data_IF_086738667630
#
_entry.id   IF_086738667630
#
_cell.length_a   1.000
_cell.length_b   1.000
_cell.length_c   1.000
_cell.angle_alpha   90.00
_cell.angle_beta   90.00
_cell.angle_gamma   90.00
#
_symmetry.space_group_name_H-M   'P 1'
#
loop_
_entity.id
_entity.type
_entity.pdbx_description
1 polymer ?
#
# COMPACT_ATOMS: atom_id res chain seq x y z
N UNK A 1 -28.84 6.06 -4.49
CA UNK A 1 -29.53 4.62 -5.06
C UNK A 1 -27.84 4.25 -6.51
N UNK A 2 -27.86 4.64 -7.35
CA UNK A 2 -26.76 4.45 -8.35
C UNK A 2 -25.45 3.51 -7.67
N UNK A 3 -24.87 4.50 -7.17
CA UNK A 3 -24.13 4.00 -6.45
C UNK A 3 -23.51 2.78 -5.87
N UNK A 4 -24.87 2.76 -5.10
CA UNK A 4 -24.98 1.04 -4.63
C UNK A 4 -24.87 -0.09 -5.29
N UNK A 5 -26.45 0.06 -6.25
CA UNK A 5 -25.90 -1.10 -7.43
C UNK A 5 -24.46 -0.93 -8.33
N UNK A 6 -23.36 -0.11 -8.41
CA UNK A 6 -22.49 -0.49 -8.84
C UNK A 6 -21.51 -0.42 -7.73
N UNK A 7 -21.30 -0.63 -6.41
CA UNK A 7 -20.55 -1.17 -5.74
C UNK A 7 -20.99 -2.95 -5.35
N UNK A 8 -22.27 -3.04 -5.35
CA UNK A 8 -22.81 -4.67 -5.36
C UNK A 8 -22.28 -5.35 -6.66
N UNK A 9 -21.86 -4.30 -8.13
CA UNK A 9 -21.92 -4.99 -8.66
C UNK A 9 -20.12 -5.37 -9.17
N UNK A 10 -19.54 -4.19 -8.60
CA UNK A 10 -17.72 -4.68 -8.43
C UNK A 10 -17.77 -5.76 -7.75
N UNK A 11 -18.71 -6.20 -6.04
CA UNK A 11 -18.30 -7.31 -5.53
C UNK A 11 -19.33 -8.65 -6.18
N UNK A 12 -19.77 -8.50 -7.64
CA UNK A 12 -20.48 -9.75 -8.07
C UNK A 12 -19.14 -9.64 -9.15
N UNK A 13 -18.77 -9.23 -10.12
CA UNK A 13 -17.47 -9.53 -10.82
C UNK A 13 -16.37 -9.67 -10.33
N UNK A 14 -15.71 -9.64 -8.94
CA UNK A 14 -14.41 -10.23 -7.82
C UNK A 14 -15.13 -11.44 -7.64
N UNK A 15 -16.51 -11.95 -7.61
CA UNK A 15 -17.05 -12.94 -7.25
C UNK A 15 -17.11 -14.00 -8.68
N UNK A 16 -17.07 -13.23 -10.01
CA UNK A 16 -16.66 -13.55 -11.31
C UNK A 16 -15.51 -14.08 -11.41
N UNK A 17 -14.49 -13.25 -10.97
CA UNK A 17 -13.18 -13.47 -11.05
C UNK A 17 -12.77 -15.22 -9.70
N UNK A 18 -12.94 -14.81 -8.92
CA UNK A 18 -12.59 -16.24 -7.74
C UNK A 18 -13.11 -17.07 -8.08
N UNK A 19 -14.60 -17.00 -8.80
CA UNK A 19 -15.18 -18.10 -8.82
C UNK A 19 -14.46 -19.59 -9.75
N UNK A 20 -14.49 -18.74 -11.08
CA UNK A 20 -13.37 -19.07 -12.01
C UNK A 20 -11.94 -18.34 -13.03
N UNK A 21 -11.33 -18.39 -11.96
CA UNK A 21 -10.10 -17.42 -12.21
C UNK A 21 -9.27 -17.61 -13.46
N UNK A 22 -9.53 -18.98 -13.85
CA UNK A 22 -8.98 -19.53 -15.50
C UNK A 22 -9.76 -18.68 -16.40
N UNK A 23 -10.84 -18.87 -16.69
CA UNK A 23 -11.79 -18.34 -17.39
C UNK A 23 -11.80 -16.71 -17.33
N UNK A 24 -11.91 -16.10 -16.13
CA UNK A 24 -11.72 -14.59 -16.10
C UNK A 24 -10.83 -14.11 -16.68
N UNK A 25 -9.38 -14.59 -16.70
CA UNK A 25 -8.24 -14.33 -17.76
C UNK A 25 -8.75 -14.21 -18.94
N UNK A 26 -9.13 -14.58 -19.60
CA UNK A 26 -10.21 -14.76 -21.06
C UNK A 26 -10.17 -12.97 -21.62
N UNK A 27 -10.83 -12.47 -20.18
CA UNK A 27 -10.95 -10.82 -20.30
C UNK A 27 -9.56 -10.37 -20.42
N UNK A 28 -8.58 -10.32 -19.68
CA UNK A 28 -7.64 -10.09 -19.68
C UNK A 28 -6.96 -10.10 -20.90
N UNK A 29 -6.78 -11.63 -21.45
CA UNK A 29 -6.19 -11.90 -23.20
C UNK A 29 -6.84 -11.14 -24.09
N UNK A 30 -8.16 -10.53 -23.68
CA UNK A 30 -8.72 -9.98 -25.01
C UNK A 30 -8.69 -8.14 -25.11
N UNK A 31 -7.90 -7.92 -23.73
CA UNK A 31 -7.05 -6.24 -23.50
C UNK A 31 -5.94 -5.99 -24.29
N UNK A 32 -4.80 -6.96 -24.19
CA UNK A 32 -3.39 -7.22 -24.76
C UNK A 32 -3.80 -6.47 -25.65
N UNK A 33 -4.53 -7.02 -27.12
CA UNK A 33 -4.79 -6.03 -28.53
C UNK A 33 -4.34 -4.64 -28.38
N UNK A 34 -4.86 -4.02 -27.50
CA UNK A 34 -4.90 -2.55 -27.51
C UNK A 34 -3.83 -2.09 -27.16
N UNK A 35 -2.39 -2.86 -26.92
CA UNK A 35 -1.52 -2.42 -25.86
C UNK A 35 -0.48 -2.00 -27.20
N UNK A 36 0.27 -0.88 -27.11
CA UNK A 36 1.11 -0.50 -28.33
C UNK A 36 2.35 0.10 -27.61
N UNK A 37 3.11 -1.07 -27.22
CA UNK A 37 4.31 -0.95 -25.90
C UNK A 37 3.53 -0.81 -24.60
N UNK A 38 3.83 0.29 -24.09
CA UNK A 38 3.39 0.26 -22.68
C UNK A 38 1.84 1.51 -22.95
N UNK A 39 1.83 1.83 -24.35
CA UNK A 39 0.49 2.63 -24.16
C UNK A 39 -0.79 1.54 -24.37
N UNK A 40 -1.89 1.98 -23.79
CA UNK A 40 -2.88 1.02 -23.30
C UNK A 40 -4.10 2.25 -24.19
N UNK A 41 -4.26 1.66 -25.42
CA UNK A 41 -5.38 2.16 -26.51
C UNK A 41 -6.72 1.27 -26.86
N UNK A 42 -7.66 1.77 -25.69
CA UNK A 42 -8.96 0.95 -25.93
C UNK A 42 -9.95 1.87 -26.62
N UNK A 43 -10.77 1.46 -27.61
CA UNK A 43 -11.05 2.34 -28.57
C UNK A 43 -12.43 2.86 -27.78
N UNK A 44 -12.38 4.58 -27.99
CA UNK A 44 -13.31 5.46 -27.44
C UNK A 44 -12.36 6.01 -25.86
N UNK A 45 -11.77 5.61 -25.48
CA UNK A 45 -11.17 6.03 -24.30
C UNK A 45 -9.96 7.06 -24.46
N UNK A 46 -9.53 7.64 -23.39
CA UNK A 46 -8.34 8.24 -23.81
C UNK A 46 -7.32 7.33 -23.41
N UNK A 47 -6.12 7.19 -24.65
CA UNK A 47 -4.59 6.04 -24.06
C UNK A 47 -4.33 6.60 -23.00
N UNK A 48 -3.88 5.81 -22.28
CA UNK A 48 -2.93 5.46 -20.99
C UNK A 48 -1.48 4.91 -21.09
N UNK A 49 -0.67 5.79 -20.41
CA UNK A 49 0.57 4.72 -20.18
C UNK A 49 0.60 4.32 -19.61
N UNK A 50 1.45 2.56 -19.43
CA UNK A 50 1.65 2.09 -18.25
C UNK A 50 2.32 1.89 -17.79
N UNK A 51 3.03 1.25 -16.83
CA UNK A 51 4.46 1.59 -16.02
C UNK A 51 5.04 0.44 -16.36
N UNK A 52 4.14 -1.19 -16.47
CA UNK A 52 4.88 -1.97 -16.75
C UNK A 52 4.10 -2.76 -18.16
N UNK A 53 3.21 -2.03 -18.44
CA UNK A 53 2.77 -2.36 -20.04
C UNK A 53 2.11 -3.92 -20.09
N UNK A 54 2.09 -4.85 -21.21
CA UNK A 54 1.61 -5.70 -21.32
C UNK A 54 2.04 -7.05 -21.14
N UNK A 55 3.47 -6.61 -20.00
CA UNK A 55 3.85 -7.95 -19.48
C UNK A 55 3.65 -8.50 -18.17
N UNK A 56 3.16 -7.16 -17.09
CA UNK A 56 2.15 -7.52 -16.20
C UNK A 56 1.20 -7.91 -16.68
N UNK A 57 0.15 -7.88 -17.42
CA UNK A 57 -0.70 -8.05 -17.94
C UNK A 57 -0.93 -9.63 -18.37
N UNK A 58 0.36 -10.01 -18.71
CA UNK A 58 0.44 -11.70 -18.54
C UNK A 58 1.21 -12.52 -17.86
N UNK A 59 1.75 -11.28 -16.71
CA UNK A 59 2.41 -12.36 -15.22
C UNK A 59 0.52 -12.42 -14.69
N UNK A 60 -0.04 -11.09 -14.80
CA UNK A 60 -1.92 -11.28 -14.09
C UNK A 60 -2.56 -12.46 -14.91
N UNK A 61 -2.56 -12.70 -16.03
CA UNK A 61 -3.40 -13.82 -16.62
C UNK A 61 -2.33 -15.24 -15.99
N UNK A 62 -0.99 -15.11 -16.29
CA UNK A 62 -0.95 -16.92 -15.91
C UNK A 62 -1.04 -16.75 -14.27
N UNK A 63 -1.29 -16.12 -13.57
CA UNK A 63 -1.95 -16.10 -12.02
C UNK A 63 -3.17 -16.92 -12.06
N UNK A 64 -3.95 -15.70 -12.94
CA UNK A 64 -5.14 -16.41 -13.30
C UNK A 64 -5.30 -17.58 -13.48
N UNK A 65 -4.60 -18.41 -14.63
CA UNK A 65 -4.72 -19.53 -15.39
C UNK A 65 -3.87 -20.67 -14.24
N UNK A 66 -3.05 -20.47 -13.19
CA UNK A 66 -3.10 -21.56 -12.22
C UNK A 66 -3.48 -21.11 -11.16
N UNK A 67 -4.17 -20.41 -11.04
CA UNK A 67 -5.48 -20.39 -9.27
C UNK A 67 -6.73 -20.96 -9.88
N UNK A 68 -6.63 -21.73 -8.41
CA UNK A 68 -7.57 -22.64 -8.69
C UNK A 68 -9.09 -21.73 -7.77
N UNK A 69 -10.27 -22.23 -8.26
CA UNK A 69 -11.64 -22.07 -7.68
C UNK A 69 -11.85 -21.84 -6.26
N UNK A 70 -12.23 -20.31 -6.23
CA UNK A 70 -11.61 -19.87 -4.48
C UNK A 70 -13.31 -19.82 -3.97
N UNK A 71 -13.48 -19.53 -2.76
CA UNK A 71 -14.79 -18.89 -2.68
C UNK A 71 -15.59 -17.89 -2.72
N UNK A 72 -16.51 -17.81 -3.22
CA UNK A 72 -16.79 -16.29 -3.40
C UNK A 72 -17.08 -15.39 -1.77
N UNK A 73 -17.02 -14.36 -2.05
CA UNK A 73 -17.42 -13.32 -0.93
C UNK A 73 -18.66 -13.07 -1.07
N UNK A 74 -18.77 -12.39 0.62
CA UNK A 74 -20.79 -12.28 0.61
C UNK A 74 -20.66 -10.95 1.18
N UNK A 75 -21.65 -10.01 0.45
CA UNK A 75 -21.84 -8.56 1.17
C UNK A 75 -22.04 -8.65 2.44
N UNK A 76 -21.38 -7.34 3.22
CA UNK A 76 -21.56 -6.64 4.54
C UNK A 76 -21.85 -5.83 4.39
N UNK A 77 -22.85 -4.93 5.11
CA UNK A 77 -22.82 -3.55 5.29
C UNK A 77 -22.31 -3.33 5.76
N UNK A 78 -21.28 -3.69 7.02
CA UNK A 78 -20.24 -3.18 7.83
C UNK A 78 -18.86 -3.03 6.86
N UNK A 79 -18.53 -3.19 6.90
CA UNK A 79 -17.41 -3.28 5.61
C UNK A 79 -17.98 -2.44 4.51
N UNK A 80 -19.33 -2.32 4.09
CA UNK A 80 -19.39 -1.14 2.71
C UNK A 80 -19.87 0.01 3.51
N UNK A 81 -20.05 0.07 4.97
CA UNK A 81 -19.84 1.48 5.48
C UNK A 81 -18.49 1.93 5.78
N UNK A 82 -17.50 1.07 6.43
CA UNK A 82 -15.95 1.10 6.46
C UNK A 82 -15.61 1.88 5.50
N UNK A 83 -16.14 1.48 3.78
CA UNK A 83 -15.47 1.41 2.70
C UNK A 83 -16.40 3.14 2.48
N UNK A 84 -17.49 3.42 2.92
CA UNK A 84 -18.26 4.52 2.14
C UNK A 84 -17.59 5.87 3.35
N UNK A 85 -16.95 5.51 4.84
CA UNK A 85 -16.33 6.17 5.62
C UNK A 85 -14.84 7.02 5.30
N UNK A 86 -14.52 5.78 4.35
CA UNK A 86 -13.08 6.41 3.61
C UNK A 86 -13.59 7.19 2.39
N UNK A 87 -14.30 7.06 1.62
CA UNK A 87 -14.51 7.73 0.37
C UNK A 87 -15.41 9.33 1.18
N UNK A 88 -16.05 9.28 1.93
CA UNK A 88 -16.85 10.60 2.52
C UNK A 88 -15.53 11.23 3.51
N UNK A 89 -14.73 10.63 3.45
CA UNK A 89 -13.53 11.60 4.17
C UNK A 89 -12.59 11.75 2.75
N UNK A 90 -12.20 11.21 2.29
CA UNK A 90 -10.79 11.62 1.15
C UNK A 90 -11.33 11.78 -0.23
N UNK A 91 -12.36 11.74 -0.74
CA UNK A 91 -12.89 11.73 -1.90
C UNK A 91 -13.13 13.81 -2.35
N UNK A 92 -13.61 14.22 -1.33
CA UNK A 92 -14.00 15.60 -1.12
C UNK A 92 -12.76 16.32 -1.25
N UNK A 93 -11.59 15.88 -0.50
CA UNK A 93 -10.32 16.27 -0.70
C UNK A 93 -9.26 16.15 -1.48
N UNK A 94 -9.70 15.41 -2.41
CA UNK A 94 -8.62 14.75 -3.47
C UNK A 94 -7.63 14.02 -2.86
N UNK A 95 -7.72 13.26 -1.62
CA UNK A 95 -6.64 12.68 -0.77
C UNK A 95 -6.35 11.16 -0.98
N UNK A 96 -5.40 10.22 -1.55
CA UNK A 96 -5.39 9.37 -1.98
C UNK A 96 -4.58 8.44 -1.09
N UNK A 97 -4.98 7.07 -1.02
CA UNK A 97 -4.43 5.98 0.17
C UNK A 97 -4.97 5.25 0.62
N UNK A 98 -4.37 4.91 2.13
CA UNK A 98 -5.30 3.97 2.66
C UNK A 98 -5.54 4.28 4.54
N UNK A 99 -4.44 5.38 5.07
CA UNK A 99 -4.75 6.07 6.11
C UNK A 99 -6.03 7.18 5.51
N UNK A 100 -6.94 7.02 6.38
CA UNK A 100 -7.98 8.39 6.70
C UNK A 100 -7.40 9.56 6.68
N UNK A 101 -7.63 10.59 7.12
CA UNK A 101 -7.00 11.63 7.40
C UNK A 101 -7.61 12.35 8.95
N UNK A 102 -8.44 11.35 9.40
CA UNK A 102 -8.49 11.33 10.72
C UNK A 102 -7.20 10.16 11.59
N UNK A 103 -6.77 10.29 10.39
CA UNK A 103 -4.97 8.94 11.16
C UNK A 103 -5.94 7.43 11.02
N UNK A 104 -6.68 7.11 10.66
CA UNK A 104 -6.91 6.16 10.70
C UNK A 104 -6.95 4.87 9.43
N UNK A 105 -6.93 3.57 10.20
CA UNK A 105 -6.39 2.16 8.98
C UNK A 105 -7.50 1.67 8.62
N UNK A 106 -7.57 0.77 8.20
CA UNK A 106 -8.91 -0.24 7.29
C UNK A 106 -9.81 -0.70 8.30
N UNK A 107 -8.63 -1.21 9.32
CA UNK A 107 -9.38 -1.93 10.53
C UNK A 107 -10.10 -1.43 11.19
N UNK A 108 -9.43 0.09 12.05
CA UNK A 108 -9.96 0.55 12.55
C UNK A 108 -11.53 1.21 12.23
N UNK A 109 -11.22 1.84 10.37
CA UNK A 109 -12.41 2.07 10.03
C UNK A 109 -13.87 0.94 10.04
N UNK A 110 -13.26 -0.31 9.85
CA UNK A 110 -13.99 -1.55 10.13
C UNK A 110 -14.76 -1.81 11.71
N UNK A 111 -14.25 -1.26 12.92
CA UNK A 111 -14.40 -1.68 14.27
C UNK A 111 -15.51 -0.26 14.37
N UNK A 112 -15.80 0.72 14.11
CA UNK A 112 -16.73 1.75 13.76
C UNK A 112 -17.94 0.86 13.85
N UNK A 113 -18.17 -0.04 12.99
CA UNK A 113 -19.31 -0.61 12.71
C UNK A 113 -19.88 -2.25 13.00
N UNK A 114 -18.80 -2.83 12.86
CA UNK A 114 -18.46 -4.47 13.24
C UNK A 114 -17.08 -4.75 13.61
N UNK A 115 -17.59 -6.22 14.01
CA UNK A 115 -15.61 -6.85 14.59
C UNK A 115 -15.86 -7.81 13.44
N UNK A 116 -14.41 -7.53 12.80
CA UNK A 116 -13.56 -8.45 12.29
C UNK A 116 -12.78 -9.81 12.44
N UNK A 117 -12.56 -10.73 12.12
CA UNK A 117 -12.29 -11.71 12.62
C UNK A 117 -10.90 -12.51 11.55
N UNK A 118 -9.59 -12.72 11.62
CA UNK A 118 -8.60 -13.24 10.61
C UNK A 118 -7.82 -12.32 9.93
N UNK A 119 -7.78 -12.17 8.44
CA UNK A 119 -7.37 -11.57 7.75
C UNK A 119 -8.48 -10.30 7.29
N UNK A 120 -7.98 -9.19 7.45
CA UNK A 120 -8.56 -8.17 6.61
C UNK A 120 -7.40 -7.41 4.92
N UNK A 121 -7.98 -6.88 4.36
CA UNK A 121 -7.42 -6.09 3.28
C UNK A 121 -8.07 -4.54 2.78
N UNK A 122 -7.92 -4.09 2.23
CA UNK A 122 -8.86 -2.52 1.03
C UNK A 122 -7.83 -2.94 -0.11
N UNK A 123 -8.49 -2.06 -1.20
CA UNK A 123 -7.75 -1.95 -2.49
C UNK A 123 -9.05 -0.65 -2.76
N UNK A 124 -7.77 0.26 -3.33
CA UNK A 124 -8.80 1.27 -3.67
C UNK A 124 -8.56 1.64 -5.62
N UNK A 125 -9.51 1.91 -6.19
CA UNK A 125 -9.32 2.30 -7.21
C UNK A 125 -10.04 3.63 -7.76
N UNK A 126 -9.35 4.01 -8.65
CA UNK A 126 -9.42 5.63 -8.62
C UNK A 126 -9.87 6.12 -10.31
N UNK A 127 -11.11 6.82 -10.27
CA UNK A 127 -11.67 7.04 -12.10
C UNK A 127 -12.14 6.33 -12.94
N UNK A 128 -12.17 4.94 -12.59
CA UNK A 128 -13.16 3.90 -13.30
C UNK A 128 -14.17 3.99 -13.02
N UNK A 129 -15.03 3.38 -14.24
CA UNK A 129 -16.84 4.10 -13.79
C UNK A 129 -17.66 2.78 -13.99
N UNK A 130 -16.83 1.27 -14.18
CA UNK A 130 -17.90 0.13 -14.85
C UNK A 130 -16.60 -0.73 -13.64
N UNK A 131 -17.93 -1.74 -12.96
CA UNK A 131 -17.38 -3.10 -12.42
C UNK A 131 -16.05 -3.66 -13.03
N UNK A 132 -15.87 -3.88 -14.40
CA UNK A 132 -15.43 -4.54 -15.02
C UNK A 132 -14.16 -3.79 -15.12
N UNK A 133 -13.83 -2.25 -15.56
CA UNK A 133 -12.85 -2.03 -15.39
C UNK A 133 -12.04 -1.79 -14.02
N UNK A 134 -12.37 -1.27 -13.01
CA UNK A 134 -12.70 -1.20 -11.82
C UNK A 134 -12.01 -2.75 -11.11
N UNK A 135 -12.36 -3.90 -11.31
CA UNK A 135 -12.01 -5.26 -11.13
C UNK A 135 -10.52 -5.53 -11.76
N UNK A 136 -10.70 -5.06 -13.60
CA UNK A 136 -9.72 -5.63 -14.22
C UNK A 136 -8.28 -4.49 -13.94
N UNK A 137 -8.51 -3.55 -13.70
CA UNK A 137 -7.46 -2.33 -12.69
C UNK A 137 -7.06 -2.81 -11.70
N UNK A 138 -7.43 -3.46 -10.77
CA UNK A 138 -6.89 -3.83 -9.27
C UNK A 138 -6.61 -5.53 -9.46
N UNK A 139 -6.61 -6.30 -10.58
CA UNK A 139 -6.13 -7.41 -10.93
C UNK A 139 -4.90 -6.81 -11.78
N UNK A 140 -4.27 -5.86 -12.52
CA UNK A 140 -3.09 -5.82 -13.25
C UNK A 140 -2.24 -5.49 -12.20
N UNK A 141 -2.91 -4.51 -11.25
CA UNK A 141 -1.99 -4.01 -10.02
C UNK A 141 -0.86 -3.01 -10.65
N UNK A 142 -0.58 -2.55 -12.28
CA UNK A 142 0.47 -2.13 -12.86
C UNK A 142 0.77 -0.73 -11.82
N UNK A 143 2.03 -0.85 -11.94
CA UNK A 143 3.33 -0.44 -11.04
C UNK A 143 3.11 -0.66 -9.47
N UNK A 144 2.37 -1.52 -9.14
CA UNK A 144 2.28 -1.94 -7.64
C UNK A 144 2.74 -3.53 -7.96
N UNK A 145 4.44 -3.13 -7.64
CA UNK A 145 5.02 -4.84 -7.63
C UNK A 145 4.90 -5.91 -6.66
N UNK A 146 4.42 -5.03 -5.54
CA UNK A 146 3.92 -6.06 -4.92
C UNK A 146 2.39 -7.29 -4.98
N UNK A 147 1.73 -6.60 -6.06
CA UNK A 147 0.91 -6.63 -6.83
C UNK A 147 -0.51 -7.25 -5.02
N UNK A 148 -0.45 -6.14 -4.46
CA UNK A 148 -1.42 -6.27 -3.70
C UNK A 148 -2.96 -6.43 -3.32
N UNK A 149 -3.15 -5.33 -4.32
CA UNK A 149 -4.50 -5.27 -4.85
C UNK A 149 -4.69 -7.24 -5.33
N UNK A 150 -4.33 -7.71 -5.99
CA UNK A 150 -4.36 -8.55 -7.05
C UNK A 150 -4.53 -9.68 -5.85
N UNK A 151 -3.66 -9.79 -4.66
CA UNK A 151 -3.29 -10.56 -3.47
C UNK A 151 -4.38 -10.73 -2.96
N UNK A 152 -5.13 -9.51 -2.38
CA UNK A 152 -6.40 -9.37 -2.04
C UNK A 152 -7.70 -10.06 -2.31
N UNK A 153 -7.79 -9.82 -4.13
CA UNK A 153 -8.90 -10.08 -4.38
C UNK A 153 -8.59 -11.54 -4.85
N UNK A 154 -7.54 -12.45 -5.05
CA UNK A 154 -7.46 -13.81 -4.66
C UNK A 154 -6.92 -14.46 -3.74
N UNK A 155 -7.24 -13.80 -2.46
CA UNK A 155 -6.77 -14.78 -0.71
C UNK A 155 -8.02 -15.39 -0.90
N UNK A 156 -7.61 -16.65 -0.18
CA UNK A 156 -8.85 -17.97 -0.02
C UNK A 156 -9.72 -17.46 0.93
N UNK A 157 -8.82 -16.61 1.92
CA UNK A 157 -9.47 -16.71 3.34
C UNK A 157 -10.52 -15.56 3.39
N UNK A 158 -10.27 -14.66 2.70
CA UNK A 158 -11.05 -13.73 2.55
C UNK A 158 -12.44 -13.75 1.50
N UNK A 159 -13.65 -14.02 2.74
CA UNK A 159 -14.71 -14.27 2.61
C UNK A 159 -15.84 -13.97 2.61
N UNK A 160 -15.55 -12.62 3.19
CA UNK A 160 -17.09 -11.07 3.39
C UNK A 160 -15.80 -9.71 2.32
N UNK A 161 -17.22 -8.98 2.35
CA UNK A 161 -16.72 -7.82 1.60
C UNK A 161 -17.67 -6.93 1.40
N UNK A 162 -17.00 -5.48 1.10
CA UNK A 162 -17.73 -4.45 1.21
C UNK A 162 -17.85 -3.56 0.07
N UNK A 163 -18.32 -2.70 -0.44
CA UNK A 163 -17.42 -1.94 -1.17
C UNK A 163 -18.26 -0.13 -1.39
N UNK A 164 -18.05 0.83 -1.42
CA UNK A 164 -18.45 1.72 -1.76
C UNK A 164 -17.66 2.68 -2.86
N UNK A 165 -18.51 3.55 -3.95
CA UNK A 165 -18.41 4.46 -4.65
C UNK A 165 -19.29 5.96 -4.41
N UNK A 166 -18.01 6.71 -4.88
CA UNK A 166 -18.36 8.23 -4.79
C UNK A 166 -17.36 8.66 -5.80
N UNK A 167 -17.23 10.29 -5.73
CA UNK A 167 -17.29 11.07 -6.37
C UNK A 167 -15.41 11.73 -5.48
N UNK A 168 -14.39 11.92 -6.70
CA UNK A 168 -12.94 12.46 -5.69
C UNK A 168 -12.95 13.56 -6.67
N UNK A 169 -12.49 14.33 -5.92
CA UNK A 169 -11.92 15.89 -6.38
C UNK A 169 -10.85 16.02 -7.48
N UNK A 170 -10.06 15.30 -7.34
CA UNK A 170 -8.86 15.21 -8.32
C UNK A 170 -9.03 14.17 -9.38
N UNK A 171 -9.59 13.24 -9.66
CA UNK A 171 -10.07 11.72 -10.28
C UNK A 171 -11.12 11.42 -10.81
N UNK A 172 -12.00 12.58 -10.61
CA UNK A 172 -13.34 12.34 -11.03
C UNK A 172 -14.48 11.32 -9.66
N UNK A 173 -14.13 10.43 -9.81
CA UNK A 173 -14.61 9.01 -8.91
C UNK A 173 -13.38 8.34 -7.97
N UNK A 174 -13.78 7.60 -6.87
CA UNK A 174 -13.14 6.39 -6.68
C UNK A 174 -14.28 5.47 -5.61
N UNK A 175 -13.38 4.22 -6.09
CA UNK A 175 -14.03 2.92 -5.53
C UNK A 175 -13.50 2.29 -3.91
N UNK A 176 -13.56 2.10 -3.44
CA UNK A 176 -13.07 1.28 -1.81
C UNK A 176 -13.48 0.01 -1.71
N UNK A 177 -13.15 -0.93 -1.75
CA UNK A 177 -13.55 -2.23 -1.49
C UNK A 177 -12.55 -2.77 -0.20
N UNK A 178 -13.31 -3.13 0.68
CA UNK A 178 -12.97 -4.02 1.83
C UNK A 178 -13.00 -5.42 1.78
N UNK A 179 -12.37 -5.97 2.72
CA UNK A 179 -12.16 -7.62 2.70
C UNK A 179 -12.02 -7.68 3.99
N UNK A 180 -12.44 -8.88 4.36
CA UNK A 180 -12.62 -9.93 5.39
C UNK A 180 -12.61 -11.87 5.23
N UNK A 181 -12.13 -12.32 5.86
CA UNK A 181 -12.35 -13.26 6.43
C UNK A 181 -13.27 -13.78 7.45
N UNK A 182 -13.67 -13.02 8.76
CA UNK A 182 -14.63 -13.06 9.18
C UNK A 182 -15.36 -11.45 9.33
N UNK A 183 -16.71 -11.20 9.48
CA UNK A 183 -16.91 -9.62 10.07
C UNK A 183 -17.88 -10.32 10.77
N UNK A 184 -18.55 -9.68 12.00
CA UNK A 184 -19.61 -9.72 12.93
C UNK A 184 -20.37 -8.61 12.35
N UNK A 185 -21.51 -7.64 12.20
CA UNK A 185 -22.03 -6.79 11.98
C UNK A 185 -22.58 -6.61 13.27
N UNK A 186 -21.81 -5.72 14.10
CA UNK A 186 -22.36 -5.01 15.10
C UNK A 186 -23.68 -4.14 15.46
N UNK A 187 -24.74 -4.72 16.58
CA UNK A 187 -25.81 -3.54 16.88
C UNK A 187 -25.47 -2.14 16.58
N UNK A 188 -24.40 -1.79 16.75
CA UNK A 188 -23.97 -0.23 16.76
C UNK A 188 -24.08 0.22 15.29
N UNK A 189 -24.75 0.65 14.63
CA UNK A 189 -25.23 1.49 13.61
C UNK A 189 -25.03 2.73 14.07
N UNK A 190 -23.54 3.17 14.18
CA UNK A 190 -23.64 4.54 14.59
C UNK A 190 -24.02 5.37 13.05
N UNK A 191 -24.43 6.58 13.69
CA UNK A 191 -24.41 7.13 11.67
C UNK A 191 -23.15 7.65 11.39
N UNK A 192 -23.16 7.94 9.95
CA UNK A 192 -21.91 8.43 9.75
C UNK A 192 -21.22 9.81 9.73
N UNK A 193 -22.01 10.70 10.78
CA UNK A 193 -21.71 11.90 11.30
C UNK A 193 -20.94 11.44 12.84
N UNK A 194 -21.68 10.72 13.58
CA UNK A 194 -20.80 9.80 14.51
C UNK A 194 -19.48 9.32 14.22
N UNK A 195 -19.29 8.92 12.94
CA UNK A 195 -18.22 7.95 12.67
C UNK A 195 -16.82 8.51 12.35
N UNK A 196 -17.17 9.38 11.77
CA UNK A 196 -15.92 10.62 11.87
C UNK A 196 -15.08 10.71 12.99
N UNK A 197 -15.78 10.57 13.94
CA UNK A 197 -14.71 10.80 15.55
C UNK A 197 -13.82 9.69 15.48
N UNK A 198 -12.32 10.41 15.47
CA UNK A 198 -10.94 9.31 15.86
C UNK A 198 -11.91 8.13 17.33
N UNK A 199 -11.41 7.00 17.36
CA UNK A 199 -11.40 6.33 18.03
C UNK A 199 -10.99 6.60 19.45
N UNK A 200 -12.00 7.04 20.26
CA UNK A 200 -11.86 7.58 21.93
C UNK A 200 -11.18 6.15 22.40
N UNK A 201 -9.42 5.81 22.14
CA UNK A 201 -8.73 4.70 23.00
C UNK A 201 -9.11 4.28 24.31
N UNK A 202 -9.54 2.99 23.89
CA UNK A 202 -10.13 2.22 25.18
C UNK A 202 -9.32 1.96 26.23
N UNK A 203 -8.56 2.39 26.98
CA UNK A 203 -8.07 2.01 28.25
C UNK A 203 -8.55 0.99 29.20
N UNK A 204 -7.93 -0.33 28.38
CA UNK A 204 -7.55 -1.67 29.34
C UNK A 204 -7.65 -1.92 30.78
N UNK A 205 -8.97 -1.76 31.02
CA UNK A 205 -8.16 -2.21 32.81
C UNK A 205 -7.63 -3.41 32.99
N UNK A 206 -6.84 -3.17 34.09
CA UNK A 206 -5.60 -4.21 34.15
C UNK A 206 -6.33 -5.62 34.61
N UNK A 207 -6.07 -6.50 34.63
CA UNK A 207 -7.15 -8.06 34.70
C UNK A 207 -7.41 -8.19 36.12
N UNK A 208 -7.93 -8.29 36.98
CA UNK A 208 -8.90 -8.12 38.19
C UNK A 208 -8.98 -9.91 38.17
N UNK A 209 -8.13 -9.93 39.61
CA UNK A 209 -7.99 -11.36 39.98
C UNK A 209 -9.39 -12.26 40.33
N UNK A 210 -9.13 -13.56 39.55
CA UNK A 210 -10.67 -14.31 40.08
C UNK A 210 -10.16 -15.46 41.47
N UNK A 211 -11.14 -14.60 42.28
CA UNK A 211 -11.26 -15.67 43.35
C UNK A 211 -11.82 -16.58 43.14
N UNK A 212 -11.54 -17.57 44.45
CA UNK A 212 -12.52 -19.17 44.34
C UNK A 212 -13.40 -18.74 45.21
N UNK A 213 -13.87 -20.30 45.09
CA UNK A 213 -15.45 -21.20 46.11
C UNK A 213 -16.31 -20.55 45.76
N UNK A 214 -17.31 -21.50 46.52
CA UNK A 214 -17.23 -23.17 46.14
C UNK A 214 -18.69 -24.49 45.99
N UNK A 215 -18.08 -25.28 45.93
CA UNK A 215 -19.05 -26.26 45.45
C UNK A 215 -19.93 -26.75 46.36
N UNK A 216 -21.13 -27.01 46.04
CA UNK A 216 -22.06 -27.90 46.72
C UNK A 216 -22.21 -29.22 46.78
N UNK A 217 -21.96 -30.25 47.66
CA UNK A 217 -22.47 -31.75 47.83
C UNK A 217 -22.78 -32.54 46.91
N UNK A 218 -22.71 -33.93 47.36
CA UNK A 218 -22.81 -35.65 46.59
C UNK A 218 -23.47 -36.49 47.63
N UNK A 219 -24.51 -37.47 46.52
CA UNK A 219 -24.88 -38.37 46.93
C UNK A 219 -24.73 -39.52 45.97
N UNK A 220 -24.18 -40.90 46.30
CA UNK A 220 -24.49 -42.01 46.67
C UNK A 220 -25.58 -42.74 46.65
N UNK A 221 -26.35 -43.70 45.76
CA UNK A 221 -25.72 -44.71 45.61
C UNK A 221 -26.83 -45.87 44.44
N UNK A 222 -26.54 -46.38 43.66
CA UNK A 222 -25.70 -47.94 44.08
C UNK A 222 -26.29 -49.20 42.87
N UNK A 223 -25.34 -50.02 42.64
CA UNK A 223 -25.06 -51.04 42.00
C UNK A 223 -24.78 -53.20 42.79
N UNK A 224 -25.00 -53.63 42.41
CA UNK A 224 -24.34 -54.61 41.98
C UNK A 224 -24.86 -55.67 40.66
N UNK A 225 -23.92 -56.10 39.43
CA UNK A 225 -23.35 -57.19 38.91
C UNK A 225 -24.45 -58.43 39.10
N UNK A 226 -23.91 -59.78 38.37
CA UNK A 226 -22.77 -59.90 37.55
C UNK A 226 -23.55 -60.92 35.83
N UNK A 227 -22.63 -61.14 35.16
CA UNK A 227 -22.55 -61.62 33.62
C UNK A 227 -22.58 -63.58 34.03
N UNK A 228 -22.88 -64.23 32.56
CA UNK A 228 -21.62 -64.51 31.74
C UNK A 228 -21.80 -65.13 30.00
N UNK A 229 -21.06 -64.89 29.84
CA UNK A 229 -20.39 -65.82 28.38
C UNK A 229 -21.38 -66.05 27.58
N UNK A 230 -21.14 -66.65 26.27
CA UNK A 230 -19.90 -66.72 25.54
C UNK A 230 -20.02 -66.57 23.55
N UNK A 231 -19.40 -66.28 22.70
CA UNK A 231 -18.22 -66.90 22.19
C UNK A 231 -18.16 -66.67 21.17
N UNK A 232 -16.63 -67.41 20.17
CA UNK A 232 -16.32 -66.86 18.67
C UNK A 232 -16.05 -67.99 18.17
N UNK A 233 -15.99 -68.50 16.36
CA UNK A 233 -14.67 -68.66 15.93
C UNK A 233 -14.72 -67.89 14.41
N UNK A 234 -13.24 -67.83 13.85
CA UNK A 234 -13.26 -67.02 12.45
C UNK A 234 -12.79 -67.87 11.47
N UNK A 235 -12.17 -68.11 9.87
CA UNK A 235 -11.28 -67.38 9.83
C UNK A 235 -11.65 -66.44 8.48
N UNK A 236 -10.98 -65.27 7.96
CA UNK A 236 -9.70 -64.66 7.28
C UNK A 236 -10.39 -64.41 5.79
N UNK A 237 -9.98 -63.74 4.95
CA UNK A 237 -8.60 -63.12 4.50
C UNK A 237 -8.00 -61.38 4.77
N UNK A 238 -6.92 -61.17 4.96
CA UNK A 238 -6.32 -59.51 5.24
C UNK A 238 -6.53 -58.74 3.57
N UNK A 239 -6.49 -57.37 4.63
CA UNK A 239 -5.48 -56.68 3.67
C UNK A 239 -4.66 -55.88 4.65
N UNK A 240 -3.76 -54.85 4.32
CA UNK A 240 -2.80 -54.30 5.43
C UNK A 240 -2.87 -52.98 5.83
N UNK A 241 -2.14 -52.79 6.68
CA UNK A 241 -2.65 -51.21 7.52
C UNK A 241 -1.07 -50.70 7.18
N UNK A 242 -1.55 -48.89 6.97
CA UNK A 242 -0.28 -48.28 7.27
C UNK A 242 -0.38 -47.80 9.07
N UNK A 243 1.03 -47.62 9.36
CA UNK A 243 1.77 -47.49 10.63
C UNK A 243 0.82 -45.88 11.11
N UNK A 244 0.07 -45.56 12.44
CA UNK A 244 0.54 -44.64 12.98
C UNK A 244 1.67 -43.87 13.09
N UNK A 245 1.45 -42.37 13.92
CA UNK A 245 2.79 -41.49 14.18
C UNK A 245 2.22 -40.99 15.21
N UNK A 246 3.08 -41.07 16.24
CA UNK A 246 2.79 -40.02 17.42
C UNK A 246 2.59 -38.65 17.60
N UNK A 247 1.60 -38.04 18.61
CA UNK A 247 1.25 -36.78 18.26
C UNK A 247 2.71 -35.42 18.20
N UNK A 248 2.85 -34.68 17.43
CA UNK A 248 4.19 -34.05 17.66
C UNK A 248 3.75 -32.81 18.69
N UNK A 249 4.73 -32.64 19.33
CA UNK A 249 4.97 -31.44 20.61
C UNK A 249 4.54 -30.35 19.86
N UNK A 250 4.40 -29.02 20.20
CA UNK A 250 3.91 -27.56 19.61
C UNK A 250 5.34 -27.30 19.09
N UNK A 251 5.07 -26.80 18.17
CA UNK A 251 6.47 -25.87 17.38
C UNK A 251 6.03 -24.70 17.86
N UNK A 252 6.96 -23.57 18.73
CA UNK A 252 6.70 -22.77 18.47
C UNK A 252 6.35 -21.44 17.21
N UNK A 253 5.49 -20.41 17.34
CA UNK A 253 4.88 -20.06 16.43
C UNK A 253 6.50 -19.01 15.36
N UNK A 254 6.84 -18.66 14.37
CA UNK A 254 7.37 -17.52 13.98
C UNK A 254 7.19 -16.60 14.49
N UNK A 255 7.99 -15.59 15.29
CA UNK A 255 7.66 -14.59 15.47
C UNK A 255 7.80 -13.60 14.46
N UNK A 256 7.19 -12.86 14.50
CA UNK A 256 7.10 -11.30 13.56
C UNK A 256 7.33 -10.70 13.98
N UNK A 257 8.76 -10.48 13.98
CA UNK A 257 9.66 -9.52 14.42
C UNK A 257 9.11 -7.86 13.80
N UNK A 258 8.49 -7.20 14.40
CA UNK A 258 8.06 -6.23 14.69
C UNK A 258 9.47 -5.58 15.01
N UNK A 259 9.75 -4.38 13.95
CA UNK A 259 11.19 -3.86 14.25
C UNK A 259 10.48 -2.50 15.30
N UNK A 260 10.04 -2.73 16.46
CA UNK A 260 9.54 -1.81 17.33
C UNK A 260 10.11 -0.24 16.70
N UNK A 261 9.59 0.45 17.04
CA UNK A 261 10.50 1.95 16.56
C UNK A 261 10.83 2.65 18.06
N UNK A 262 11.71 3.30 17.55
CA UNK A 262 12.70 3.32 18.93
C UNK A 262 12.16 4.33 19.72
N UNK A 263 11.73 3.79 20.67
CA UNK A 263 11.03 4.64 22.11
C UNK A 263 11.96 5.72 22.86
N UNK A 264 12.68 6.14 22.27
CA UNK A 264 13.82 7.51 22.89
C UNK A 264 14.05 8.44 21.85
N UNK A 265 14.50 10.19 21.61
CA UNK A 265 15.15 10.58 21.25
C UNK A 265 15.84 10.14 20.29
N UNK A 266 15.94 11.02 18.93
CA UNK A 266 16.81 9.93 17.92
C UNK A 266 18.09 10.71 17.92
N UNK A 267 18.93 9.61 18.31
CA UNK A 267 20.28 9.69 18.33
C UNK A 267 21.00 9.59 16.27
N UNK A 268 21.96 10.39 15.86
CA UNK A 268 22.38 9.72 14.62
C UNK A 268 23.11 8.87 14.93
N UNK A 269 24.23 8.59 15.98
CA UNK A 269 25.03 7.67 16.09
C UNK A 269 24.86 6.14 15.88
N UNK A 270 22.78 6.03 16.07
CA UNK A 270 22.66 4.51 16.07
C UNK A 270 22.57 4.84 14.88
N UNK A 271 22.26 5.16 13.71
CA UNK A 271 22.38 4.93 12.41
C UNK A 271 23.90 4.55 11.12
N UNK A 272 25.25 4.86 12.01
CA UNK A 272 25.73 4.67 11.29
C UNK A 272 26.46 4.23 10.04
N UNK A 273 26.16 3.93 9.23
CA UNK A 273 26.97 2.87 8.05
C UNK A 273 28.03 3.22 7.32
N UNK A 274 28.99 2.02 6.37
CA UNK A 274 30.33 2.11 5.65
C UNK A 274 29.62 3.33 5.30
N UNK A 275 30.20 4.60 5.13
CA UNK A 275 29.54 5.57 3.49
C UNK A 275 29.62 6.50 4.18
N UNK A 276 28.65 7.20 5.18
CA UNK A 276 27.78 7.84 5.79
C UNK A 276 28.23 8.32 7.42
N UNK A 277 28.53 9.48 8.13
CA UNK A 277 28.99 9.55 8.95
C UNK A 277 27.48 10.06 10.10
N UNK A 278 27.75 10.61 11.20
CA UNK A 278 26.88 11.00 11.91
C UNK A 278 25.71 12.52 11.42
N UNK A 279 26.65 13.30 11.31
CA UNK A 279 26.23 14.60 10.94
C UNK A 279 25.85 14.79 9.31
N UNK A 280 25.89 13.86 8.14
CA UNK A 280 25.06 13.41 7.18
C UNK A 280 23.75 12.62 7.32
N UNK A 281 24.16 12.26 8.45
CA UNK A 281 22.19 11.37 9.27
C UNK A 281 21.71 12.48 9.66
N UNK A 282 22.02 13.36 10.62
CA UNK A 282 21.17 14.37 10.74
C UNK A 282 20.78 15.02 9.76
N UNK A 283 21.61 15.69 8.69
CA UNK A 283 21.24 16.46 7.35
C UNK A 283 20.18 15.91 6.60
N UNK A 284 19.89 14.65 6.28
CA UNK A 284 19.45 13.51 5.73
C UNK A 284 18.20 13.51 7.16
N UNK A 285 17.81 13.49 8.79
CA UNK A 285 16.99 13.85 9.47
C UNK A 285 15.95 14.83 9.35
N UNK A 286 17.03 16.20 9.14
CA UNK A 286 16.10 17.01 8.76
C UNK A 286 15.52 17.02 7.56
N UNK A 287 15.96 16.54 6.52
CA UNK A 287 15.19 16.48 5.12
C UNK A 287 14.31 15.55 5.93
N UNK A 288 13.88 14.67 6.48
CA UNK A 288 12.95 13.90 6.58
C UNK A 288 11.78 14.23 7.41
N UNK A 289 12.29 15.14 8.18
CA UNK A 289 11.32 16.18 8.99
C UNK A 289 10.84 17.31 8.17
N UNK A 290 11.44 17.44 6.96
CA UNK A 290 10.92 18.71 5.84
C UNK A 290 9.34 18.02 5.23
N UNK A 291 9.81 16.37 4.92
CA UNK A 291 8.44 15.77 4.71
C UNK A 291 7.52 15.11 5.51
N UNK A 292 7.92 14.72 6.45
CA UNK A 292 6.78 14.21 7.76
C UNK A 292 6.55 15.39 7.83
N UNK A 293 5.56 16.26 8.26
CA UNK A 293 4.84 17.45 8.19
C UNK A 293 3.70 17.34 9.37
N UNK A 294 3.47 16.37 10.00
CA UNK A 294 2.76 16.00 11.28
C UNK A 294 3.26 15.91 12.12
N UNK A 295 4.67 14.79 11.95
CA UNK A 295 5.47 14.10 12.80
C UNK A 295 5.15 13.03 13.32
N UNK A 296 4.93 12.36 12.25
CA UNK A 296 3.96 10.93 12.83
C UNK A 296 5.78 10.08 12.60
N UNK A 297 6.34 10.17 12.35
CA UNK A 297 7.35 9.29 12.08
C UNK A 297 7.77 8.56 10.80
N UNK A 298 6.85 9.30 10.17
CA UNK A 298 6.57 8.34 8.33
C UNK A 298 6.38 9.36 7.50
N UNK A 299 6.89 9.02 6.11
CA UNK A 299 6.42 9.43 5.25
C UNK A 299 5.37 9.61 4.12
N UNK A 300 4.19 10.00 4.56
CA UNK A 300 2.59 9.29 3.56
C UNK A 300 2.41 10.06 2.26
N UNK A 301 2.16 9.37 1.00
CA UNK A 301 1.39 9.83 0.18
C UNK A 301 1.33 11.82 -0.19
N UNK A 302 0.14 11.78 0.85
CA UNK A 302 0.13 13.15 0.94
C UNK A 302 0.48 14.06 1.04
N UNK A 303 1.75 13.62 2.04
CA UNK A 303 2.88 15.18 2.32
C UNK A 303 4.15 15.00 1.52
N UNK A 304 4.32 13.57 0.69
CA UNK A 304 5.39 13.62 -0.20
C UNK A 304 4.94 14.31 -1.28
N UNK A 305 3.71 14.24 -1.96
CA UNK A 305 3.11 14.90 -2.94
C UNK A 305 2.99 16.36 -2.21
N UNK A 306 2.92 17.08 -1.18
CA UNK A 306 2.85 19.06 -0.77
C UNK A 306 4.47 19.22 -0.65
N UNK A 307 5.24 18.19 -0.55
CA UNK A 307 6.80 18.90 -0.66
C UNK A 307 6.86 18.75 -1.85
N UNK A 308 6.81 17.64 -2.80
CA UNK A 308 7.26 17.69 -3.89
C UNK A 308 6.58 19.22 -4.80
N UNK A 309 5.63 19.59 -4.52
CA UNK A 309 4.57 20.38 -4.98
C UNK A 309 4.99 21.99 -4.23
N UNK A 310 5.51 22.10 -3.04
CA UNK A 310 6.33 22.37 -2.47
C UNK A 310 7.79 22.96 -2.97
N UNK A 311 8.43 22.14 -3.48
CA UNK A 311 9.56 22.38 -3.98
C UNK A 311 9.29 22.06 -6.21
N UNK A 312 8.04 22.84 -6.13
CA UNK A 312 7.73 22.94 -7.74
C UNK A 312 7.34 21.90 -8.52
N UNK A 313 7.43 20.94 -8.02
CA UNK A 313 7.41 19.38 -8.94
C UNK A 313 5.85 19.43 -9.11
N UNK A 314 5.28 18.89 -10.58
CA UNK A 314 3.86 18.05 -10.65
C UNK A 314 4.05 16.80 -10.43
N UNK A 315 3.75 16.47 -9.17
CA UNK A 315 4.03 15.10 -8.61
C UNK A 315 2.76 14.34 -8.96
N UNK A 316 2.75 13.82 -10.58
CA UNK A 316 1.49 13.54 -10.74
C UNK A 316 1.34 11.80 -9.93
N UNK A 317 -0.36 11.49 -8.90
CA UNK A 317 -0.17 11.09 -8.23
C UNK A 317 0.30 9.19 -8.57
N UNK A 318 0.48 8.64 -10.00
CA UNK A 318 1.07 7.45 -10.12
C UNK A 318 2.00 7.54 -9.87
N UNK A 319 3.11 8.80 -10.50
CA UNK A 319 4.80 8.45 -9.91
C UNK A 319 4.64 8.44 -8.69
N UNK A 320 4.13 9.32 -8.02
CA UNK A 320 3.82 9.24 -6.24
C UNK A 320 3.76 7.89 -5.33
N UNK A 321 2.82 7.71 -6.02
CA UNK A 321 2.50 6.03 -5.37
C UNK A 321 3.74 5.00 -6.17
N UNK A 322 4.27 5.03 -6.91
CA UNK A 322 5.69 4.10 -7.50
C UNK A 322 6.60 4.45 -6.86
N UNK A 323 7.12 5.92 -6.37
CA UNK A 323 8.14 6.35 -5.43
C UNK A 323 7.92 6.19 -4.37
N UNK A 324 6.73 5.53 -3.68
CA UNK A 324 6.13 5.58 -1.76
C UNK A 324 6.84 3.40 -2.25
N UNK A 325 5.60 2.79 -2.88
CA UNK A 325 6.25 1.47 -3.33
C UNK A 325 7.73 0.92 -3.62
N UNK A 326 7.93 1.36 -4.40
CA UNK A 326 9.82 1.69 -3.97
C UNK A 326 10.59 1.29 -2.93
N UNK A 327 10.45 2.06 -2.12
CA UNK A 327 10.93 1.95 -0.41
C UNK A 327 10.18 1.28 0.72
N UNK A 328 9.17 1.40 0.36
CA UNK A 328 8.11 1.14 2.01
C UNK A 328 8.58 -0.91 1.55
N UNK A 329 9.74 -1.01 2.28
CA UNK A 329 10.04 -2.22 2.38
C UNK A 329 9.27 -3.14 3.21
N UNK A 330 8.15 -2.62 4.34
CA UNK A 330 7.80 -3.26 4.97
C UNK A 330 6.20 -3.33 4.86
N UNK A 331 5.66 -2.67 3.77
CA UNK A 331 4.45 -2.90 3.21
C UNK A 331 3.15 -1.96 3.98
N UNK A 332 3.33 -0.94 4.95
CA UNK A 332 3.19 0.11 5.39
C UNK A 332 2.05 0.95 4.41
N UNK A 333 2.53 1.42 3.60
CA UNK A 333 1.85 2.40 3.12
C UNK A 333 2.59 3.66 2.94
N UNK A 334 3.64 3.54 3.47
CA UNK A 334 4.14 5.00 3.98
C UNK A 334 6.19 4.45 3.82
N UNK A 335 6.79 5.75 3.93
CA UNK A 335 8.14 5.54 4.15
C UNK A 335 8.45 5.84 5.52
N UNK A 336 9.45 5.26 5.90
CA UNK A 336 10.02 4.67 7.73
C UNK A 336 11.34 5.37 7.56
N UNK A 337 11.94 5.76 8.41
CA UNK A 337 13.27 6.67 8.31
C UNK A 337 14.37 5.88 8.39
N UNK A 338 14.33 4.82 8.52
CA UNK A 338 15.32 3.83 8.02
C UNK A 338 14.95 3.30 6.78
N UNK A 339 13.83 3.17 5.85
CA UNK A 339 13.67 3.09 4.69
C UNK A 339 14.30 4.56 3.80
N UNK A 340 13.91 5.81 4.04
CA UNK A 340 14.57 7.03 3.68
C UNK A 340 15.51 6.97 3.38
N UNK A 341 16.36 6.83 4.61
CA UNK A 341 17.93 6.46 4.78
C UNK A 341 18.37 5.56 3.84
N UNK A 342 18.27 4.72 3.78
CA UNK A 342 18.27 3.50 2.57
C UNK A 342 18.04 4.02 1.27
N UNK A 343 17.32 4.83 0.90
CA UNK A 343 16.96 5.70 -0.26
C UNK A 343 18.01 6.27 -0.58
N UNK A 344 18.37 7.30 0.76
CA UNK A 344 19.46 8.47 0.22
C UNK A 344 21.04 7.97 0.36
N UNK A 345 20.68 6.92 0.84
CA UNK A 345 22.19 6.00 0.58
C UNK A 345 22.25 4.86 -0.20
N UNK A 346 21.42 4.55 -0.48
CA UNK A 346 21.74 3.50 -1.81
C UNK A 346 22.78 3.83 -2.94
N UNK A 347 23.50 3.16 -3.35
CA UNK A 347 24.81 3.40 -4.64
C UNK A 347 24.15 3.26 -5.47
N UNK A 348 23.37 4.49 -5.97
CA UNK A 348 23.06 4.85 -7.59
C UNK A 348 24.42 4.37 -8.31
N UNK A 349 24.19 4.21 -9.86
CA UNK A 349 25.21 3.48 -10.38
C UNK A 349 25.86 4.73 -11.61
N UNK A 350 26.92 4.78 -11.72
CA UNK A 350 27.21 5.91 -12.67
C UNK A 350 26.95 5.95 -13.40
N UNK A 351 25.99 4.82 -14.45
CA UNK A 351 25.12 4.96 -15.65
C UNK A 351 24.09 5.82 -15.74
N UNK A 352 23.05 4.89 -14.56
CA UNK A 352 21.48 5.62 -13.70
C UNK A 352 21.76 7.38 -13.96
N UNK A 353 22.39 7.50 -12.85
CA UNK A 353 22.78 9.07 -12.29
C UNK A 353 22.93 10.17 -13.51
N UNK A 354 23.73 9.43 -14.50
CA UNK A 354 24.19 10.53 -15.76
C UNK A 354 22.91 10.76 -16.59
N UNK A 355 22.14 9.94 -16.53
CA UNK A 355 21.21 10.17 -17.42
C UNK A 355 20.18 11.32 -16.70
N UNK A 356 19.59 10.88 -15.47
CA UNK A 356 18.92 11.42 -14.33
C UNK A 356 19.34 12.61 -14.33
N UNK A 357 20.80 12.74 -13.64
CA UNK A 357 21.50 14.23 -13.66
C UNK A 357 21.23 14.91 -15.31
N UNK A 358 20.85 14.25 -16.66
CA UNK A 358 20.79 14.48 -17.62
C UNK A 358 19.10 15.09 -17.92
N UNK A 359 18.59 14.59 -17.04
CA UNK A 359 16.60 15.00 -17.11
C UNK A 359 17.10 16.33 -16.26
N UNK A 360 17.51 16.51 -15.31
CA UNK A 360 17.73 17.30 -14.17
C UNK A 360 18.44 18.71 -15.25
N UNK A 361 19.65 18.65 -15.30
CA UNK A 361 20.20 19.62 -16.39
C UNK A 361 19.35 20.02 -17.50
N UNK A 362 18.23 19.32 -18.24
CA UNK A 362 17.35 19.81 -19.12
C UNK A 362 16.27 20.69 -18.66
N UNK A 363 16.01 20.41 -17.56
CA UNK A 363 14.85 21.60 -16.83
C UNK A 363 15.45 23.38 -16.75
N UNK A 364 17.16 23.06 -16.17
CA UNK A 364 17.98 24.01 -16.19
C UNK A 364 17.99 25.02 -17.52
N UNK A 365 17.91 24.24 -18.60
CA UNK A 365 18.69 24.52 -20.03
C UNK A 365 17.26 24.76 -20.88
N UNK A 366 16.31 25.59 -20.47
CA UNK A 366 15.27 25.85 -21.09
C UNK A 366 14.97 26.56 -22.09
N UNK A 367 16.04 27.01 -22.58
CA UNK A 367 16.55 27.22 -24.00
C UNK A 367 16.83 26.57 -25.11
N UNK A 368 17.12 25.24 -24.66
CA UNK A 368 18.33 23.96 -25.34
C UNK A 368 19.54 24.56 -25.93
N UNK A 369 20.18 25.05 -25.33
CA UNK A 369 21.42 25.87 -25.80
C UNK A 369 22.60 24.91 -25.49
N UNK A 370 22.42 24.15 -24.67
CA UNK A 370 23.60 23.10 -24.10
C UNK A 370 24.26 23.75 -22.74
N UNK A 371 24.04 24.67 -22.27
CA UNK A 371 24.49 25.40 -21.37
C UNK A 371 23.28 26.22 -20.60
N UNK A 372 23.80 25.74 -18.93
CA UNK A 372 22.72 27.23 -17.96
C UNK A 372 23.16 28.19 -17.72
N UNK A 373 22.27 29.53 -18.19
CA UNK A 373 22.95 30.80 -18.10
C UNK A 373 22.16 31.56 -16.71
N UNK A 374 22.68 32.77 -15.96
CA UNK A 374 21.79 33.11 -15.16
C UNK A 374 20.36 33.68 -15.46
N UNK A 375 20.09 33.84 -16.82
CA UNK A 375 19.03 33.92 -17.88
C UNK A 375 18.16 33.02 -17.63
N UNK A 376 18.58 31.43 -17.57
CA UNK A 376 18.37 30.44 -17.44
C UNK A 376 17.52 30.23 -16.02
N UNK A 377 18.68 30.40 -15.42
CA UNK A 377 18.39 30.01 -13.81
C UNK A 377 17.46 31.26 -12.93
N UNK A 378 17.22 32.18 -13.90
CA UNK A 378 16.42 33.49 -13.38
C UNK A 378 15.03 33.12 -13.99
N UNK A 379 14.59 32.47 -15.02
CA UNK A 379 13.13 32.21 -15.40
C UNK A 379 12.64 30.80 -14.66
N UNK A 380 13.56 30.31 -14.13
CA UNK A 380 13.16 28.88 -13.07
C UNK A 380 12.59 29.32 -12.23
N UNK A 381 13.86 30.25 -11.51
CA UNK A 381 13.60 30.67 -9.98
C UNK A 381 11.90 31.61 -10.13
N UNK A 382 12.05 32.29 -10.85
CA UNK A 382 10.56 32.96 -10.98
C UNK A 382 9.21 32.05 -11.18
N UNK A 383 9.72 30.81 -12.06
CA UNK A 383 8.66 30.07 -12.78
C UNK A 383 8.43 28.89 -11.10
N UNK A 384 9.63 28.69 -10.21
CA UNK A 384 9.23 28.05 -8.68
C UNK A 384 9.11 29.54 -7.82
N UNK A 385 8.81 30.61 -8.04
CA UNK A 385 8.14 31.20 -7.45
C UNK A 385 9.04 31.80 -5.94
N UNK A 386 10.32 31.23 -5.82
CA UNK A 386 11.76 31.50 -4.96
C UNK A 386 12.23 33.19 -5.48
N UNK A 387 12.73 33.63 -4.35
CA UNK A 387 13.40 35.09 -4.27
C UNK A 387 14.73 35.02 -3.76
N UNK A 388 15.50 34.47 -4.87
CA UNK A 388 16.78 34.11 -4.84
C UNK A 388 17.35 35.60 -5.79
N UNK A 389 18.50 36.37 -5.16
CA UNK A 389 19.05 37.56 -5.56
C UNK A 389 19.80 37.33 -7.22
N UNK A 390 19.93 38.65 -7.28
CA UNK A 390 21.21 38.57 -9.10
C UNK A 390 22.83 37.80 -8.36
N UNK A 391 23.08 38.52 -7.43
CA UNK A 391 23.99 38.31 -6.23
C UNK A 391 24.16 36.53 -5.94
N UNK A 392 23.64 36.46 -5.15
CA UNK A 392 23.34 34.54 -5.01
C UNK A 392 22.99 34.09 -6.29
N UNK A 393 22.43 34.59 -7.86
CA UNK A 393 22.45 33.72 -9.08
C UNK A 393 23.96 33.16 -9.66
N UNK A 394 24.45 34.73 -9.23
CA UNK A 394 26.00 34.82 -9.81
C UNK A 394 27.50 33.70 -9.36
N UNK A 395 26.34 33.54 -7.80
CA UNK A 395 27.86 33.19 -7.43
C UNK A 395 27.41 31.49 -7.48
N UNK A 396 26.09 31.24 -7.37
CA UNK A 396 25.56 29.55 -8.19
C UNK A 396 26.18 29.08 -8.91
N UNK A 397 26.08 30.38 -10.33
CA UNK A 397 26.64 29.96 -11.53
C UNK A 397 28.04 30.12 -11.55
N UNK A 398 29.14 30.82 -10.51
CA UNK A 398 30.33 30.95 -10.38
C UNK A 398 30.95 29.88 -9.65
N UNK A 399 30.45 29.24 -9.36
CA UNK A 399 30.35 27.68 -8.07
C UNK A 399 30.64 26.62 -9.03
N UNK A 400 29.59 26.44 -10.35
CA UNK A 400 29.60 25.35 -11.39
C UNK A 400 30.73 25.35 -12.51
N UNK A 401 31.18 26.83 -12.82
CA UNK A 401 31.38 27.32 -14.13
C UNK A 401 32.90 27.34 -13.98
N UNK A 402 33.41 26.24 -14.54
CA UNK A 402 34.81 25.35 -14.23
C UNK A 402 35.74 26.02 -15.38
N UNK A 403 35.04 27.21 -16.26
CA UNK A 403 35.98 27.71 -17.13
C UNK A 403 36.31 28.97 -17.29
N UNK A 404 34.95 29.70 -16.36
CA UNK A 404 35.05 31.01 -16.43
C UNK A 404 34.28 31.95 -17.64
N UNK A 405 33.57 31.40 -18.17
CA UNK A 405 32.82 31.91 -19.39
C UNK A 405 31.64 32.40 -18.95
N UNK A 406 30.91 32.24 -17.93
CA UNK A 406 29.64 32.71 -17.02
C UNK A 406 28.80 31.71 -17.60
N UNK A 407 28.77 30.48 -18.09
CA UNK A 407 27.62 29.82 -18.31
C UNK A 407 28.09 28.18 -17.44
N UNK A 408 27.03 27.40 -17.28
CA UNK A 408 27.22 25.89 -16.85
C UNK A 408 26.99 24.78 -17.85
N UNK A 409 28.37 24.21 -18.04
CA UNK A 409 27.52 23.20 -19.44
C UNK A 409 27.53 21.74 -18.83
N UNK A 410 26.88 20.54 -19.50
CA UNK A 410 26.22 19.92 -18.62
C UNK A 410 27.08 18.87 -18.38
N UNK A 411 28.84 18.59 -18.43
CA UNK A 411 29.64 18.17 -18.00
C UNK A 411 30.32 19.22 -16.54
N UNK A 412 29.97 20.48 -16.29
CA UNK A 412 30.21 20.74 -14.89
C UNK A 412 29.44 20.77 -13.66
N UNK A 413 27.56 20.88 -14.76
CA UNK A 413 26.80 20.56 -14.02
C UNK A 413 27.05 18.86 -13.12
N UNK A 414 27.32 18.24 -14.00
CA UNK A 414 27.33 16.83 -13.75
C UNK A 414 28.39 16.44 -12.38
N UNK A 415 29.49 17.58 -12.93
CA UNK A 415 30.83 17.57 -11.96
C UNK A 415 30.54 18.42 -10.54
N UNK A 416 29.32 19.19 -10.62
CA UNK A 416 28.80 19.63 -9.34
C UNK A 416 27.86 18.45 -8.44
N UNK A 417 26.98 17.77 -9.34
CA UNK A 417 25.98 16.73 -8.68
C UNK A 417 27.07 15.27 -8.48
N UNK A 418 27.82 15.33 -8.55
CA UNK A 418 28.60 13.76 -8.33
C UNK A 418 29.56 14.44 -7.46
N UNK A 419 29.92 15.60 -6.97
CA UNK A 419 31.23 15.74 -6.64
C UNK A 419 31.10 15.19 -4.84
N UNK A 420 31.47 14.28 -4.14
CA UNK A 420 31.31 13.59 -2.65
C UNK A 420 32.44 15.00 -2.60
N UNK A 421 32.54 15.47 -0.81
CA UNK A 421 33.33 16.32 -0.37
C UNK A 421 34.11 15.17 0.41
#
# INVERSE_FOLDING_TARGET
MANRSLAEAVIAEINLCRSNPGKYSDKLSATLKFYNGNVFEKPGATPIETEEGPENVQECIQQLKSTSSLPTMKWSDALASAAQVHIDDIGPKGAMGHTGTDGSDPGERIERFGQWEGTIGENIDYGNTTAEDIVVSLLIDDGVTTRGHRTNILKAEHLFSGCAYGDHSDMEHVCVVVFAQGISDSGKATTPAEAVKPPQKSSSPAPAQRKEEPKPAVQKKEEPKPTPKKEEPKPAPKKEEPKGKQPAKPVPKPAVVQKKAPAGPFDPKDYVKPGINADEIQEIKEAFDLFDSDGSGTVEPGELKNAMVSLGFEAKNATLFHMINDLDKDGSGAIDFDEFLDMMTSTMTEADSKEDIKKIFNLFDTEKTGTVTIKSLRKIIADLGEALTEDDMLDLIKKGDSNGDGQVTFDDFYNIMTKRF
#
